data_IF_577129802032
#
_entry.id   IF_577129802032
#
_cell.length_a   1.000
_cell.length_b   1.000
_cell.length_c   1.000
_cell.angle_alpha   90.00
_cell.angle_beta   90.00
_cell.angle_gamma   90.00
#
_symmetry.space_group_name_H-M   'P 1'
#
loop_
_entity.id
_entity.type
_entity.pdbx_description
1 polymer ?
#
# COMPACT_ATOMS: atom_id res chain seq x y z
N UNK A 1 22.03 11.02 -26.35
CA UNK A 1 21.14 11.17 -27.24
C UNK A 1 20.03 9.46 -26.98
N UNK A 2 21.47 8.28 -27.45
CA UNK A 2 20.60 7.35 -27.49
C UNK A 2 19.29 6.65 -26.31
N UNK A 3 19.84 7.27 -24.73
CA UNK A 3 19.34 7.71 -23.74
C UNK A 3 17.60 7.75 -23.56
N UNK A 4 18.02 9.11 -24.03
CA UNK A 4 16.72 10.01 -24.29
C UNK A 4 15.41 9.47 -25.30
N UNK A 5 16.19 9.07 -26.16
CA UNK A 5 15.07 8.45 -27.62
C UNK A 5 14.60 7.13 -27.34
N UNK A 6 15.17 6.14 -26.48
CA UNK A 6 14.84 5.04 -25.75
C UNK A 6 14.43 4.89 -25.14
N UNK A 7 14.17 6.23 -23.81
CA UNK A 7 13.02 6.85 -22.82
C UNK A 7 11.61 7.31 -23.22
N UNK A 8 11.92 7.66 -24.44
CA UNK A 8 10.42 8.59 -24.86
C UNK A 8 9.95 6.89 -26.00
N UNK A 9 10.71 5.96 -26.13
CA UNK A 9 9.70 5.21 -26.79
C UNK A 9 9.18 3.68 -25.53
N UNK A 10 9.95 3.96 -24.69
CA UNK A 10 9.86 3.14 -23.35
C UNK A 10 8.57 3.41 -23.18
N UNK A 11 7.50 4.74 -22.73
CA UNK A 11 6.10 4.88 -22.99
C UNK A 11 5.20 4.02 -23.58
N UNK A 12 5.58 4.04 -24.53
CA UNK A 12 4.81 3.29 -25.54
C UNK A 12 4.84 1.42 -25.64
N UNK A 13 6.25 1.37 -24.75
CA UNK A 13 6.30 -0.11 -24.68
C UNK A 13 5.70 -0.47 -22.97
N UNK A 14 5.33 0.49 -21.92
CA UNK A 14 4.62 0.05 -20.86
C UNK A 14 3.03 -0.35 -21.27
N UNK A 15 2.35 0.40 -21.68
CA UNK A 15 0.89 0.45 -21.81
C UNK A 15 0.59 -1.22 -22.02
N UNK A 16 0.96 -1.68 -23.40
CA UNK A 16 0.73 -2.68 -24.52
C UNK A 16 0.88 -4.31 -23.25
N UNK A 17 1.94 -3.98 -22.34
CA UNK A 17 2.50 -4.99 -20.93
C UNK A 17 1.77 -5.14 -20.75
N UNK A 18 1.46 -3.59 -19.26
CA UNK A 18 0.13 -3.51 -18.46
C UNK A 18 -1.17 -4.19 -18.92
N UNK A 19 -1.71 -3.86 -19.99
CA UNK A 19 -2.97 -4.40 -20.24
C UNK A 19 -2.47 -5.85 -20.04
N UNK A 20 -1.71 -6.83 -21.12
CA UNK A 20 -1.51 -8.20 -20.20
C UNK A 20 -1.49 -8.62 -19.11
N UNK A 21 -1.66 -7.37 -18.01
CA UNK A 21 -1.46 -8.14 -16.28
C UNK A 21 -3.16 -8.71 -15.81
N UNK A 22 -4.28 -8.37 -17.08
CA UNK A 22 -5.37 -8.97 -16.81
C UNK A 22 -6.17 -9.77 -18.30
N UNK A 23 -4.90 -10.47 -18.80
CA UNK A 23 -5.26 -11.38 -19.66
C UNK A 23 -5.82 -12.81 -19.15
N UNK A 24 -6.74 -13.57 -19.88
CA UNK A 24 -7.30 -14.58 -19.59
C UNK A 24 -6.61 -16.11 -19.38
N UNK A 25 -5.35 -16.24 -20.38
CA UNK A 25 -4.37 -16.89 -20.26
C UNK A 25 -3.09 -16.36 -18.67
N UNK A 26 -2.98 -17.30 -18.39
CA UNK A 26 -1.64 -17.35 -17.08
C UNK A 26 -0.61 -17.12 -17.35
N UNK A 27 -0.28 -17.73 -18.29
CA UNK A 27 0.89 -17.78 -19.16
C UNK A 27 1.28 -16.14 -19.60
N UNK A 28 0.36 -15.69 -20.37
CA UNK A 28 0.08 -14.45 -21.04
C UNK A 28 0.22 -13.52 -19.70
N UNK A 29 -0.42 -13.30 -18.63
CA UNK A 29 -0.01 -12.45 -17.37
C UNK A 29 1.45 -13.06 -16.61
N UNK A 30 1.78 -14.22 -16.69
CA UNK A 30 2.98 -14.12 -16.26
C UNK A 30 4.34 -13.72 -17.14
N UNK A 31 4.57 -14.11 -18.24
CA UNK A 31 5.29 -13.30 -19.39
C UNK A 31 5.67 -11.27 -19.51
N UNK A 32 3.89 -10.90 -19.51
CA UNK A 32 3.90 -9.61 -19.08
C UNK A 32 4.33 -9.22 -17.35
N UNK A 33 4.43 -10.08 -16.73
CA UNK A 33 4.92 -9.34 -15.14
C UNK A 33 6.31 -9.59 -15.46
N UNK A 34 7.26 -10.35 -16.50
CA UNK A 34 8.26 -10.97 -16.58
C UNK A 34 9.28 -9.73 -17.26
N UNK A 35 8.31 -9.33 -18.16
CA UNK A 35 9.01 -8.46 -19.65
C UNK A 35 9.16 -6.86 -18.84
N UNK A 36 7.81 -6.85 -17.72
CA UNK A 36 7.23 -5.50 -16.81
C UNK A 36 8.73 -5.17 -16.54
N UNK A 37 9.22 -6.44 -15.08
CA UNK A 37 10.40 -6.79 -14.85
C UNK A 37 11.81 -5.89 -15.42
N UNK A 38 11.99 -6.47 -16.41
CA UNK A 38 12.94 -6.38 -17.55
C UNK A 38 13.07 -4.81 -17.99
N UNK A 39 11.71 -4.24 -18.63
CA UNK A 39 11.25 -2.86 -18.24
C UNK A 39 11.59 -1.93 -17.77
N UNK A 40 11.32 -2.34 -16.16
CA UNK A 40 11.82 -1.70 -15.11
C UNK A 40 13.21 -1.20 -14.81
N UNK A 41 14.11 -2.64 -14.93
CA UNK A 41 15.33 -2.60 -15.04
C UNK A 41 15.81 -1.38 -15.86
N UNK A 42 15.69 -1.32 -16.84
CA UNK A 42 16.43 -0.98 -18.13
C UNK A 42 15.69 0.59 -18.20
N UNK A 43 14.58 1.33 -17.66
CA UNK A 43 13.72 2.62 -18.34
C UNK A 43 14.03 3.29 -16.56
N UNK A 44 14.19 2.19 -15.66
CA UNK A 44 14.77 2.63 -14.16
C UNK A 44 13.64 3.92 -13.92
N UNK A 45 13.81 5.05 -13.55
CA UNK A 45 13.21 6.75 -13.35
C UNK A 45 12.05 7.08 -14.05
N UNK A 46 12.07 6.28 -15.28
CA UNK A 46 11.09 6.54 -16.29
C UNK A 46 9.75 6.20 -15.88
N UNK A 47 10.16 5.19 -15.28
CA UNK A 47 8.23 4.59 -15.06
C UNK A 47 7.78 4.51 -14.55
N UNK A 48 8.66 5.64 -13.79
CA UNK A 48 7.37 6.74 -12.26
C UNK A 48 7.12 7.24 -12.88
N UNK A 49 7.12 8.17 -14.40
CA UNK A 49 6.09 9.21 -14.90
C UNK A 49 4.19 8.04 -15.03
N UNK A 50 4.20 7.21 -15.17
CA UNK A 50 2.65 6.34 -15.30
C UNK A 50 2.71 5.63 -13.95
N UNK A 51 3.51 5.99 -12.89
CA UNK A 51 3.33 5.27 -11.43
C UNK A 51 1.72 5.24 -11.25
N UNK A 52 0.99 5.51 -11.15
CA UNK A 52 -1.13 5.24 -11.04
C UNK A 52 -0.87 4.36 -12.06
N UNK A 53 -0.64 3.74 -13.30
CA UNK A 53 -0.86 2.60 -13.96
C UNK A 53 -0.26 1.59 -13.67
N UNK A 54 1.14 1.96 -13.07
CA UNK A 54 1.95 0.68 -12.65
C UNK A 54 1.58 0.26 -11.28
N UNK A 55 1.11 1.26 -10.48
CA UNK A 55 0.50 0.68 -8.89
C UNK A 55 -0.51 -0.37 -9.25
N UNK A 56 -1.36 0.23 -10.11
CA UNK A 56 -2.94 -0.52 -10.91
C UNK A 56 -2.51 -1.89 -11.15
N UNK A 57 -1.45 -2.11 -12.03
CA UNK A 57 -0.60 -3.23 -12.65
C UNK A 57 -0.27 -4.11 -11.03
N UNK A 58 0.27 -3.66 -10.32
CA UNK A 58 1.17 -4.43 -9.10
C UNK A 58 -0.84 -5.02 -8.47
N UNK A 59 -1.05 -4.23 -8.72
CA UNK A 59 -2.47 -4.61 -7.51
C UNK A 59 -3.16 -6.02 -7.83
N UNK A 60 -3.35 -5.75 -9.50
CA UNK A 60 -3.84 -6.78 -10.56
C UNK A 60 -2.59 -7.92 -10.19
N UNK A 61 -1.57 -8.02 -10.33
CA UNK A 61 -0.76 -9.29 -10.26
C UNK A 61 -0.80 -9.77 -9.23
N UNK A 62 -0.98 -8.73 -7.58
CA UNK A 62 -0.76 -9.39 -6.45
C UNK A 62 -2.55 -10.31 -6.00
N UNK A 63 -3.41 -9.87 -6.57
CA UNK A 63 -4.56 -10.83 -6.77
C UNK A 63 -4.90 -11.93 -7.80
N UNK A 64 -3.83 -11.38 -8.26
CA UNK A 64 -3.71 -12.61 -9.14
C UNK A 64 -4.06 -14.43 -8.51
N UNK A 65 -4.95 -15.46 -9.68
CA UNK A 65 -4.75 -16.68 -8.88
C UNK A 65 -3.67 -17.62 -8.61
N UNK A 66 -2.49 -16.96 -9.96
CA UNK A 66 -1.56 -18.06 -9.56
C UNK A 66 -0.32 -17.49 -9.00
N UNK A 67 0.09 -18.40 -7.86
CA UNK A 67 1.36 -18.18 -6.51
C UNK A 67 2.62 -17.64 -7.38
N UNK A 68 2.65 -18.50 -8.47
CA UNK A 68 4.02 -17.92 -9.49
C UNK A 68 4.20 -16.80 -10.24
N UNK A 69 2.86 -15.95 -9.91
CA UNK A 69 2.76 -14.47 -10.69
C UNK A 69 2.55 -13.74 -9.51
N UNK A 70 2.06 -13.38 -8.39
CA UNK A 70 2.19 -13.12 -7.12
C UNK A 70 3.61 -12.98 -6.51
N UNK A 71 4.44 -14.16 -7.13
CA UNK A 71 6.03 -14.22 -6.23
C UNK A 71 6.95 -13.08 -7.39
N UNK A 72 6.53 -13.13 -8.90
CA UNK A 72 6.80 -12.58 -10.02
C UNK A 72 6.37 -11.22 -9.69
N UNK A 73 5.30 -10.75 -8.56
CA UNK A 73 4.85 -9.55 -8.41
C UNK A 73 5.36 -8.80 -7.45
N UNK A 74 5.97 -9.56 -6.54
CA UNK A 74 6.72 -9.40 -5.26
C UNK A 74 8.23 -8.75 -6.19
N UNK A 75 8.90 -9.63 -6.61
CA UNK A 75 10.25 -9.19 -7.41
C UNK A 75 9.87 -7.76 -8.03
N UNK A 76 8.69 -7.89 -8.91
CA UNK A 76 8.65 -5.89 -9.31
C UNK A 76 8.51 -5.48 -8.20
N UNK A 77 7.64 -5.42 -7.51
CA UNK A 77 7.31 -4.39 -6.73
C UNK A 77 8.68 -3.73 -5.89
N UNK A 78 9.56 -4.91 -5.70
CA UNK A 78 10.57 -4.35 -4.58
C UNK A 78 11.53 -3.96 -5.40
N UNK A 79 11.78 -4.17 -6.94
CA UNK A 79 12.48 -3.34 -7.63
C UNK A 79 11.70 -1.90 -8.21
N UNK A 80 10.65 -1.69 -7.96
CA UNK A 80 9.93 -0.56 -8.43
C UNK A 80 10.95 0.74 -6.74
N UNK A 81 10.23 -0.07 -5.61
CA UNK A 81 10.44 0.39 -4.45
C UNK A 81 12.10 0.95 -4.73
N UNK A 82 12.41 0.36 -5.16
CA UNK A 82 14.31 0.90 -4.91
C UNK A 82 14.73 1.71 -5.68
N UNK A 83 13.81 1.87 -7.33
CA UNK A 83 14.10 3.11 -7.99
C UNK A 83 13.20 4.29 -7.48
N UNK A 84 12.03 4.18 -6.83
CA UNK A 84 11.87 5.04 -5.79
C UNK A 84 12.73 6.19 -5.03
N UNK A 85 13.11 4.87 -3.90
CA UNK A 85 14.17 5.33 -2.97
C UNK A 85 15.56 6.10 -3.45
N UNK A 86 15.98 5.82 -4.91
CA UNK A 86 16.68 6.54 -5.43
C UNK A 86 16.35 7.69 -6.32
N UNK A 87 15.42 8.08 -6.36
CA UNK A 87 14.70 9.75 -7.12
C UNK A 87 14.71 10.65 -5.60
N UNK A 88 15.32 11.32 -5.78
CA UNK A 88 15.60 12.71 -5.03
C UNK A 88 14.82 13.87 -5.15
N UNK A 89 13.94 13.72 -6.51
CA UNK A 89 13.12 14.65 -7.08
C UNK A 89 11.87 14.07 -7.10
N UNK A 90 11.36 13.00 -6.61
CA UNK A 90 10.15 12.16 -7.12
C UNK A 90 9.25 12.48 -6.11
N UNK A 91 7.62 12.85 -6.50
CA UNK A 91 6.50 13.25 -6.28
C UNK A 91 5.87 12.56 -5.08
N UNK A 92 6.78 11.93 -4.26
CA UNK A 92 6.28 11.67 -3.00
C UNK A 92 4.67 11.41 -2.57
N UNK A 93 4.38 12.29 -2.95
CA UNK A 93 2.85 12.94 -2.37
C UNK A 93 1.91 12.37 -3.79
N UNK A 94 2.24 11.91 -4.53
CA UNK A 94 1.40 11.23 -5.71
C UNK A 94 1.39 10.11 -5.54
N UNK A 95 1.65 9.49 -4.61
CA UNK A 95 1.20 8.05 -4.26
C UNK A 95 0.17 8.21 -3.21
N UNK A 96 0.22 8.94 -2.23
CA UNK A 96 -0.88 9.01 -1.08
C UNK A 96 -2.43 8.94 -1.77
N UNK A 97 -2.83 9.06 -2.60
CA UNK A 97 -3.91 9.24 -3.60
C UNK A 97 -4.20 7.51 -4.10
N UNK A 98 -2.84 6.70 -4.30
CA UNK A 98 -2.92 5.01 -4.78
C UNK A 98 -2.65 4.47 -3.40
N UNK A 99 -2.57 4.86 -2.29
CA UNK A 99 -2.35 4.26 -1.19
C UNK A 99 -3.87 4.46 -0.71
N UNK A 100 -4.44 5.56 -0.36
CA UNK A 100 -5.50 5.74 0.00
C UNK A 100 -6.65 5.08 -0.63
N UNK A 101 -6.57 5.25 -1.79
CA UNK A 101 -8.04 4.13 -2.57
C UNK A 101 -7.43 2.92 -2.28
N UNK A 102 -6.36 2.00 -2.25
CA UNK A 102 -6.09 0.97 -2.31
C UNK A 102 -5.79 0.39 -0.62
N UNK A 103 -6.21 0.68 0.28
CA UNK A 103 -5.86 0.35 1.75
C UNK A 103 -7.34 -0.36 1.90
N UNK A 104 -8.33 0.29 1.07
CA UNK A 104 -9.63 0.08 1.79
C UNK A 104 -9.90 -1.12 1.02
N UNK A 105 -9.47 -1.68 0.23
CA UNK A 105 -9.65 -3.64 -0.55
C UNK A 105 -9.58 -4.35 0.37
N UNK A 106 -9.98 -4.88 0.37
CA UNK A 106 -10.71 -6.33 1.42
C UNK A 106 -9.74 -7.43 1.21
N UNK A 107 -9.25 -6.99 0.16
CA UNK A 107 -7.98 -8.52 -0.53
C UNK A 107 -6.65 -8.50 0.24
N UNK A 108 -6.59 -9.33 0.66
CA UNK A 108 -5.40 -9.99 1.97
C UNK A 108 -4.28 -9.03 0.85
N UNK A 109 -4.13 -8.93 -0.48
CA UNK A 109 -2.79 -9.37 -0.81
C UNK A 109 -2.33 -7.85 -1.64
N UNK A 110 -3.30 -6.87 -1.98
CA UNK A 110 -3.41 -5.61 -1.80
C UNK A 110 -3.19 -4.88 -0.55
N UNK A 111 -4.05 -5.66 0.77
CA UNK A 111 -3.34 -4.70 1.92
C UNK A 111 -1.68 -4.83 2.40
N UNK A 112 -1.40 -5.81 1.69
CA UNK A 112 -0.25 -6.32 2.13
C UNK A 112 1.08 -5.51 1.41
N UNK A 113 0.30 -5.14 -0.23
CA UNK A 113 1.28 -4.17 -1.08
C UNK A 113 1.26 -2.68 -0.65
N UNK A 114 0.01 -2.18 -0.10
CA UNK A 114 -0.40 -0.98 0.60
C UNK A 114 0.05 -0.94 1.70
N UNK A 115 0.31 -1.70 2.87
CA UNK A 115 1.26 -1.44 3.77
C UNK A 115 2.61 -1.34 3.24
N UNK A 116 3.57 -1.82 2.78
CA UNK A 116 4.92 -1.95 2.37
C UNK A 116 5.12 -0.83 1.94
N UNK A 117 3.93 -0.01 0.81
CA UNK A 117 4.23 0.74 0.39
C UNK A 117 4.07 1.90 1.59
N UNK A 118 3.45 2.23 2.49
CA UNK A 118 3.37 3.18 3.28
C UNK A 118 4.16 2.95 4.66
N UNK A 119 5.17 1.62 4.93
CA UNK A 119 6.34 1.78 5.71
C UNK A 119 7.45 2.02 4.57
N UNK A 120 7.68 1.81 3.19
CA UNK A 120 8.71 2.56 2.66
C UNK A 120 8.54 4.38 2.71
N UNK A 121 7.65 4.45 2.70
CA UNK A 121 7.32 5.90 2.44
C UNK A 121 7.95 6.99 3.66
N UNK A 122 6.89 6.11 5.38
CA UNK A 122 7.26 6.12 6.69
C UNK A 122 9.12 6.53 6.79
N UNK A 123 9.93 5.80 5.86
CA UNK A 123 11.26 5.10 6.15
C UNK A 123 12.08 6.32 5.40
N UNK A 124 10.86 7.55 4.64
CA UNK A 124 11.90 8.37 3.81
C UNK A 124 12.01 9.47 4.53
N UNK A 125 13.28 10.93 4.59
CA UNK A 125 12.87 11.53 5.24
C UNK A 125 12.47 12.84 4.45
N UNK A 126 12.83 12.70 3.25
CA UNK A 126 12.05 13.51 2.72
C UNK A 126 10.35 13.33 2.61
N UNK A 127 9.70 12.68 3.10
CA UNK A 127 8.35 12.46 3.20
C UNK A 127 7.59 12.34 4.77
N UNK A 128 6.89 13.67 4.62
CA UNK A 128 6.15 14.11 5.77
C UNK A 128 4.76 13.02 6.09
N UNK A 129 5.54 11.80 6.28
CA UNK A 129 3.86 10.72 6.77
C UNK A 129 3.12 11.15 7.28
N UNK A 130 3.30 12.37 8.77
CA UNK A 130 2.33 12.06 9.75
C UNK A 130 1.33 13.51 8.70
N UNK A 131 1.83 14.37 8.56
CA UNK A 131 1.00 15.53 7.44
C UNK A 131 -0.12 14.56 6.60
N UNK A 132 -0.25 13.21 6.29
CA UNK A 132 -1.04 12.50 5.85
C UNK A 132 -1.67 11.34 6.39
N UNK A 133 -1.21 11.33 7.70
CA UNK A 133 -2.04 10.13 8.72
C UNK A 133 -3.56 9.95 8.31
N UNK A 134 -4.16 11.04 8.78
CA UNK A 134 -5.90 10.90 8.03
C UNK A 134 -6.29 10.24 7.00
N UNK A 135 -5.61 9.81 6.15
CA UNK A 135 -5.77 9.57 5.07
C UNK A 135 -5.44 8.02 4.45
N UNK A 136 -4.82 7.18 5.56
CA UNK A 136 -4.32 5.95 5.20
C UNK A 136 -4.97 5.34 6.72
N UNK A 137 -4.86 6.24 8.10
CA UNK A 137 -4.72 5.71 9.21
C UNK A 137 -6.28 4.57 9.45
N UNK A 138 -7.31 5.03 8.83
CA UNK A 138 -8.24 4.12 8.85
C UNK A 138 -8.16 2.35 8.40
N UNK A 139 -7.39 2.68 7.19
CA UNK A 139 -7.21 1.42 6.84
C UNK A 139 -6.38 1.00 7.06
N UNK A 140 -5.35 1.48 7.58
CA UNK A 140 -4.58 0.00 8.46
C UNK A 140 -4.73 0.14 9.94
N UNK A 141 -5.95 0.74 10.70
CA UNK A 141 -6.68 0.36 11.61
C UNK A 141 -7.27 -1.32 10.99
N UNK A 142 -8.12 -1.15 9.98
CA UNK A 142 -8.88 -2.28 9.66
C UNK A 142 -7.82 -3.46 9.20
N UNK A 143 -6.15 -2.97 8.63
CA UNK A 143 -5.31 -4.13 8.66
C UNK A 143 -4.99 -4.74 9.81
N UNK A 144 -4.82 -3.89 11.11
CA UNK A 144 -4.40 -4.30 12.44
C UNK A 144 -5.98 -5.37 12.42
N UNK A 145 -6.94 -4.81 12.48
CA UNK A 145 -8.45 -5.90 13.04
C UNK A 145 -8.34 -7.14 11.84
N UNK A 146 -7.24 -7.21 11.23
CA UNK A 146 -7.81 -8.42 10.35
C UNK A 146 -7.21 -9.81 11.09
N UNK A 147 -7.81 -10.96 11.01
CA UNK A 147 -7.67 -12.48 11.26
C UNK A 147 -6.29 -12.98 10.80
N UNK A 148 -6.08 -12.13 9.95
CA UNK A 148 -4.30 -12.95 9.60
C UNK A 148 -3.25 -12.23 10.67
N UNK A 149 -2.43 -13.18 11.44
CA UNK A 149 -1.93 -12.63 12.20
C UNK A 149 -0.36 -12.40 11.96
N UNK A 150 0.05 -12.55 10.71
CA UNK A 150 1.48 -11.85 10.13
C UNK A 150 1.02 -10.84 9.86
N UNK A 151 -0.30 -10.37 9.15
CA UNK A 151 -0.97 -9.13 8.78
C UNK A 151 -1.15 -8.02 9.94
N UNK A 152 -1.69 -8.82 11.00
CA UNK A 152 -1.42 -7.92 12.04
C UNK A 152 0.27 -7.65 13.48
N UNK A 153 0.67 -8.49 12.88
CA UNK A 153 1.89 -7.89 13.32
C UNK A 153 3.43 -7.20 12.76
N UNK A 154 2.92 -7.11 10.89
CA UNK A 154 3.46 -6.09 9.95
C UNK A 154 2.85 -4.71 10.39
N UNK A 155 1.69 -4.54 10.94
CA UNK A 155 0.87 -3.72 10.67
C UNK A 155 1.17 -2.92 12.13
N UNK A 156 1.62 -3.32 13.03
CA UNK A 156 1.66 -3.00 14.28
C UNK A 156 2.72 -2.42 14.82
N UNK A 157 4.06 -3.42 13.71
CA UNK A 157 5.45 -2.77 13.67
C UNK A 157 5.32 -1.36 12.83
N UNK A 158 4.47 -1.14 11.55
CA UNK A 158 4.39 0.31 11.06
C UNK A 158 3.69 1.07 12.12
N UNK A 159 2.95 0.55 12.74
CA UNK A 159 2.01 1.79 13.82
C UNK A 159 3.09 2.13 14.94
N UNK A 160 3.80 1.05 15.43
CA UNK A 160 4.79 1.37 16.53
C UNK A 160 6.14 2.52 15.72
N UNK A 161 6.40 2.53 14.63
CA UNK A 161 7.39 3.36 14.07
C UNK A 161 6.67 4.52 13.99
N UNK A 162 5.61 4.50 13.34
CA UNK A 162 5.05 6.10 13.31
C UNK A 162 4.53 6.55 14.26
N UNK A 163 4.45 5.84 15.56
CA UNK A 163 4.09 6.56 16.94
C UNK A 163 5.10 7.48 17.43
N UNK A 164 6.38 6.95 17.39
CA UNK A 164 7.73 7.24 17.67
C UNK A 164 8.23 8.36 16.64
N UNK A 165 7.75 8.07 15.31
CA UNK A 165 7.90 9.46 14.35
C UNK A 165 7.36 10.50 15.03
N UNK A 166 5.96 10.59 15.24
CA UNK A 166 5.46 11.41 15.88
C UNK A 166 5.59 11.83 16.78
N UNK A 167 6.12 11.17 17.78
CA UNK A 167 6.54 11.98 19.17
C UNK A 167 7.91 12.68 18.99
N UNK A 168 9.07 12.47 18.07
CA UNK A 168 9.70 12.64 17.87
C UNK A 168 9.25 14.35 16.78
N UNK A 169 8.64 14.07 15.99
CA UNK A 169 8.25 15.30 15.18
C UNK A 169 7.03 16.35 16.19
N UNK A 170 6.45 15.73 16.75
CA UNK A 170 6.03 16.92 18.11
C UNK A 170 6.95 17.41 18.64
N UNK A 171 8.59 17.19 19.04
CA UNK A 171 9.66 18.34 19.58
C UNK A 171 10.01 19.21 18.58
N UNK A 172 10.13 18.57 17.21
CA UNK A 172 10.42 19.42 16.24
C UNK A 172 9.55 20.79 15.80
N UNK A 173 8.14 20.04 15.56
CA UNK A 173 7.34 20.69 14.50
C UNK A 173 5.92 20.43 15.38
N UNK A 174 5.97 21.14 16.51
CA UNK A 174 4.42 21.09 17.08
C UNK A 174 3.34 21.49 16.86
N UNK A 175 3.69 22.44 16.11
CA UNK A 175 1.90 22.96 15.41
C UNK A 175 1.70 21.81 14.28
N UNK A 176 2.18 21.84 13.35
CA UNK A 176 1.91 20.58 12.18
C UNK A 176 1.37 19.21 13.06
N UNK A 177 2.17 18.59 13.84
CA UNK A 177 2.07 17.14 13.87
C UNK A 177 0.72 17.30 14.78
N UNK A 178 0.11 18.51 15.75
CA UNK A 178 -1.10 18.49 16.61
C UNK A 178 -2.30 18.64 15.53
N UNK A 179 -1.85 19.51 14.23
CA UNK A 179 -2.98 19.54 13.34
C UNK A 179 -3.26 18.23 12.57
N UNK A 180 -2.12 17.40 12.58
CA UNK A 180 -2.26 16.62 11.64
C UNK A 180 -2.63 14.78 12.96
N UNK A 181 -2.31 15.22 13.57
CA UNK A 181 -2.96 14.26 15.08
C UNK A 181 -4.64 14.84 15.23
N UNK A 182 -4.98 15.57 15.00
CA UNK A 182 -6.75 16.60 15.18
C UNK A 182 -7.15 15.96 14.56
N UNK A 183 -6.67 16.09 13.03
CA UNK A 183 -7.41 15.49 11.59
C UNK A 183 -7.46 13.74 12.38
N UNK A 184 -6.66 13.33 12.51
CA UNK A 184 -6.68 11.82 12.86
C UNK A 184 -7.39 11.17 14.02
N UNK A 185 -7.68 11.98 14.76
CA UNK A 185 -8.60 12.08 16.07
C UNK A 185 -9.67 11.60 15.76
N UNK A 186 -10.20 12.21 14.71
CA UNK A 186 -11.85 11.46 14.17
C UNK A 186 -11.32 10.72 13.58
N UNK A 187 -10.95 10.09 12.65
CA UNK A 187 -10.42 8.74 12.67
C UNK A 187 -11.04 7.44 13.51
N UNK A 188 -9.43 7.91 14.59
CA UNK A 188 -9.48 7.12 15.79
C UNK A 188 -11.27 7.08 16.32
N UNK A 189 -11.79 8.16 16.98
CA UNK A 189 -12.95 8.12 17.14
C UNK A 189 -14.02 6.99 16.63
N UNK A 190 -14.09 7.30 15.11
CA UNK A 190 -14.76 6.69 14.24
C UNK A 190 -14.71 4.96 14.57
N UNK A 191 -13.48 4.58 14.41
CA UNK A 191 -12.78 2.97 14.71
C UNK A 191 -13.28 3.04 15.85
N UNK A 192 -13.20 3.50 17.21
CA UNK A 192 -13.04 3.30 19.00
C UNK A 192 -15.09 2.91 18.87
N UNK A 193 -15.90 3.53 17.78
CA UNK A 193 -17.15 3.20 18.43
C UNK A 193 -17.23 2.03 17.81
N UNK A 194 -17.21 1.76 15.85
CA UNK A 194 -17.35 0.58 15.46
C UNK A 194 -17.04 -0.61 16.63
N UNK A 195 -15.79 -0.25 16.64
CA UNK A 195 -15.44 -1.89 17.56
C UNK A 195 -15.86 -1.73 19.38
N UNK A 196 -16.94 -1.04 19.80
CA UNK A 196 -18.19 -0.79 20.47
C UNK A 196 -19.40 -2.06 20.49
N UNK A 197 -19.96 -1.37 19.21
CA UNK A 197 -21.04 -2.09 18.36
C UNK A 197 -20.93 -3.06 18.12
N UNK A 198 -19.46 -3.67 17.37
CA UNK A 198 -19.24 -5.11 17.03
C UNK A 198 -19.21 -5.79 18.34
N UNK A 199 -18.73 -5.63 19.32
CA UNK A 199 -18.61 -6.04 20.90
C UNK A 199 -19.97 -5.76 21.47
N UNK A 200 -20.57 -5.54 21.70
CA UNK A 200 -22.17 -5.33 21.97
C UNK A 200 -22.87 -6.15 21.51
N UNK A 201 -22.60 -6.14 20.03
CA UNK A 201 -23.95 -7.40 19.01
C UNK A 201 -23.14 -8.77 19.75
N UNK A 202 -21.76 -9.05 19.48
CA UNK A 202 -21.18 -10.06 19.72
C UNK A 202 -21.55 -11.00 21.28
N UNK A 203 -21.80 -9.76 22.45
CA UNK A 203 -22.06 -10.29 23.91
C UNK A 203 -23.77 -10.44 23.88
N UNK A 204 -24.30 -10.07 22.86
CA UNK A 204 -25.69 -10.45 22.83
C UNK A 204 -26.02 -11.51 22.02
N UNK A 205 -24.95 -12.52 21.08
CA UNK A 205 -25.00 -13.19 20.53
C UNK A 205 -24.70 -14.61 21.35
N UNK A 206 -24.80 -14.90 22.58
CA UNK A 206 -24.09 -16.02 23.25
C UNK A 206 -25.65 -17.15 23.06
N UNK A 207 -25.09 -18.17 22.32
CA UNK A 207 -26.28 -19.26 22.36
C UNK A 207 -26.92 -19.52 23.44
N UNK A 208 -28.07 -19.70 23.68
CA UNK A 208 -29.20 -20.30 24.80
C UNK A 208 -28.88 -21.94 24.80
N UNK A 209 -27.86 -22.01 25.37
CA UNK A 209 -27.56 -23.74 25.72
C UNK A 209 -28.36 -23.67 26.53
N UNK A 210 -29.59 -24.85 25.94
CA UNK A 210 -30.82 -25.47 26.45
C UNK A 210 -30.44 -26.11 27.88
N UNK A 211 -30.93 -25.64 28.96
CA UNK A 211 -31.49 -26.21 29.73
C UNK A 211 -32.89 -26.59 29.50
N UNK A 212 -32.97 -27.68 29.41
CA UNK A 212 -34.02 -28.21 29.99
C UNK A 212 -34.11 -30.00 29.15
N UNK A 213 -33.79 -30.96 30.06
CA UNK A 213 -34.14 -32.06 30.82
C UNK A 213 -34.19 -33.43 29.47
#
# INVERSE_FOLDING_TARGET
MEKARAQQHAESLMDPVLVCFSDEDSMVRYKACEAFYNIAKVIRAGILRNMSAVFDGLCRLYTDIEQTIKEGAQCLDRLIRDIVMEQRHFDFAALIPLITCRIHILNPNVRQLVLGWIVLLDSLPQVDMISFLPHYLEGLFGILASENRDFRLKAQECLESLLEHIRRSAADRPERTQKAIAEAAATVARCCRAGGEQRSEALFAEPLRELDR
#
